data_IF_576026233144
#
_entry.id   IF_576026233144
#
_cell.length_a   1.000
_cell.length_b   1.000
_cell.length_c   1.000
_cell.angle_alpha   90.00
_cell.angle_beta   90.00
_cell.angle_gamma   90.00
#
_symmetry.space_group_name_H-M   'P 1'
#
loop_
_entity.id
_entity.type
_entity.pdbx_description
1 polymer ?
#
# COMPACT_ATOMS: atom_id res chain seq x y z
N UNK A 1 -12.15 -0.43 7.09
CA UNK A 1 -13.48 0.04 6.43
C UNK A 1 -13.33 1.21 6.25
N UNK A 2 -13.41 2.18 5.03
CA UNK A 2 -13.71 3.55 4.93
C UNK A 2 -15.17 3.76 4.56
N UNK A 3 -15.71 4.87 5.12
CA UNK A 3 -16.81 5.40 4.87
C UNK A 3 -16.76 7.00 3.96
N UNK A 4 -17.90 7.00 3.40
CA UNK A 4 -18.10 8.56 2.97
C UNK A 4 -18.81 9.20 4.33
N UNK A 5 -18.75 10.82 3.88
CA UNK A 5 -19.43 11.66 5.05
C UNK A 5 -20.83 11.51 5.55
N UNK A 6 -21.33 10.22 4.87
CA UNK A 6 -22.89 10.05 4.70
C UNK A 6 -23.26 8.71 5.73
N UNK A 7 -21.55 7.91 5.72
CA UNK A 7 -21.35 6.68 6.73
C UNK A 7 -21.74 5.62 5.61
N UNK A 8 -21.61 5.90 4.23
CA UNK A 8 -21.96 4.75 3.31
C UNK A 8 -20.39 3.93 3.11
N UNK A 9 -19.78 2.76 3.23
CA UNK A 9 -19.06 2.19 2.47
C UNK A 9 -17.94 2.13 1.94
N UNK A 10 -17.16 2.82 1.52
CA UNK A 10 -16.59 3.02 0.02
C UNK A 10 -15.15 2.30 -0.63
N UNK A 11 -14.98 2.11 0.74
CA UNK A 11 -13.50 1.01 0.98
C UNK A 11 -13.42 0.13 1.96
N UNK A 12 -13.09 -1.27 1.64
CA UNK A 12 -12.27 -1.88 2.58
C UNK A 12 -11.10 -2.81 2.18
N UNK A 13 -10.36 -2.62 3.20
CA UNK A 13 -8.93 -3.28 2.83
C UNK A 13 -8.40 -3.24 4.21
N UNK A 14 -6.89 -3.96 4.49
CA UNK A 14 -6.12 -4.88 4.95
C UNK A 14 -4.88 -5.05 4.77
N UNK A 15 -3.75 -4.50 5.73
CA UNK A 15 -2.65 -4.56 5.50
C UNK A 15 -2.24 -5.23 6.48
N UNK A 16 -1.82 -6.69 6.47
CA UNK A 16 -0.51 -7.89 7.16
C UNK A 16 0.70 -7.00 7.93
N UNK A 17 1.08 -7.40 8.24
CA UNK A 17 2.69 -7.39 8.33
C UNK A 17 3.40 -7.19 9.63
N UNK A 18 2.93 -7.30 11.04
CA UNK A 18 3.66 -7.02 12.26
C UNK A 18 3.57 -5.52 12.20
N UNK A 19 4.99 -5.02 12.91
CA UNK A 19 5.04 -3.77 12.87
C UNK A 19 4.70 -2.95 11.81
N UNK A 20 4.90 -3.17 10.61
CA UNK A 20 4.44 -2.65 9.24
C UNK A 20 2.94 -2.07 9.47
N UNK A 21 2.35 -2.93 9.43
CA UNK A 21 0.49 -2.57 9.92
C UNK A 21 0.19 -1.56 9.79
N UNK A 22 0.52 -0.54 10.54
CA UNK A 22 0.05 0.43 10.49
C UNK A 22 0.71 1.32 9.39
N UNK A 23 1.94 1.53 8.88
CA UNK A 23 2.04 2.20 8.22
C UNK A 23 1.66 1.83 6.67
N UNK A 24 1.72 0.13 6.74
CA UNK A 24 1.01 -0.03 5.24
C UNK A 24 -0.73 0.33 4.99
N UNK A 25 -1.19 0.04 5.96
CA UNK A 25 -2.86 0.98 6.14
C UNK A 25 -2.49 2.34 6.01
N UNK A 26 -1.60 3.45 6.09
CA UNK A 26 -1.90 4.69 5.71
C UNK A 26 -1.70 4.71 4.12
N UNK A 27 -0.21 4.02 3.84
CA UNK A 27 0.49 3.96 2.59
C UNK A 27 -0.86 3.50 1.24
N UNK A 28 -1.42 2.46 1.69
CA UNK A 28 -2.63 2.02 0.81
C UNK A 28 -3.29 3.12 0.95
N UNK A 29 -3.97 3.40 1.93
CA UNK A 29 -5.40 4.35 2.22
C UNK A 29 -4.88 5.74 1.08
N UNK A 30 -3.82 6.01 1.52
CA UNK A 30 -3.33 7.71 0.92
C UNK A 30 -3.21 6.84 -0.79
N UNK A 31 -2.52 6.14 -0.90
CA UNK A 31 -2.57 5.44 -2.17
C UNK A 31 -3.97 5.98 -3.27
N UNK A 32 -4.90 5.41 -2.95
CA UNK A 32 -5.94 4.87 -3.47
C UNK A 32 -6.84 6.70 -3.01
N UNK A 33 -6.78 7.29 -2.03
CA UNK A 33 -7.63 8.54 -1.93
C UNK A 33 -7.38 10.05 -2.02
N UNK A 34 -5.93 9.93 -1.90
CA UNK A 34 -5.27 10.74 -1.83
C UNK A 34 -4.35 11.01 -3.65
N UNK A 35 -4.05 9.83 -4.27
CA UNK A 35 -3.35 9.58 -5.38
C UNK A 35 -3.83 9.19 -6.56
N UNK A 36 -4.96 8.74 -6.42
CA UNK A 36 -6.15 8.46 -7.32
C UNK A 36 -6.27 6.83 -8.08
N UNK A 37 -4.75 5.82 -6.80
CA UNK A 37 -4.58 4.95 -7.65
C UNK A 37 -5.77 3.52 -7.62
N UNK A 38 -5.79 3.03 -8.37
CA UNK A 38 -6.93 2.13 -8.01
C UNK A 38 -6.34 0.69 -6.94
N UNK A 39 -7.19 -0.01 -6.42
CA UNK A 39 -6.50 -0.63 -5.06
C UNK A 39 -5.94 -1.98 -5.37
N UNK A 40 -5.31 -1.98 -6.53
CA UNK A 40 -4.32 -2.99 -7.26
C UNK A 40 -2.97 -2.62 -7.47
N UNK A 41 -3.40 -0.91 -8.07
CA UNK A 41 -2.18 -0.24 -8.14
C UNK A 41 -1.50 0.35 -6.53
N UNK A 42 -2.31 0.70 -5.73
CA UNK A 42 -2.10 0.91 -4.31
C UNK A 42 -1.33 -0.21 -3.69
N UNK A 43 -1.57 -1.33 -4.13
CA UNK A 43 -1.42 -2.29 -3.06
C UNK A 43 -0.17 -2.91 -3.49
N UNK A 44 0.02 -3.02 -5.06
CA UNK A 44 1.16 -3.09 -5.46
C UNK A 44 2.21 -2.07 -5.75
N UNK A 45 2.55 -1.42 -5.05
CA UNK A 45 3.10 0.01 -5.25
C UNK A 45 4.34 -0.59 -4.19
N UNK A 46 5.71 0.26 -4.69
CA UNK A 46 6.87 -0.26 -3.74
C UNK A 46 6.88 0.53 -2.14
N UNK A 47 7.17 -0.30 -1.33
CA UNK A 47 7.01 -0.21 0.05
C UNK A 47 8.32 0.62 0.79
N UNK A 48 8.56 1.07 1.81
CA UNK A 48 9.50 1.34 2.51
C UNK A 48 8.88 1.14 4.09
N UNK A 49 9.81 0.86 5.13
CA UNK A 49 9.28 0.53 6.41
C UNK A 49 10.54 1.17 7.34
N UNK A 50 10.83 2.60 8.32
CA UNK A 50 11.78 2.97 9.28
C UNK A 50 11.74 1.68 10.47
N UNK A 51 12.38 0.84 10.66
CA UNK A 51 12.80 0.38 11.68
C UNK A 51 14.50 -0.42 12.37
N UNK A 52 14.54 -0.06 13.46
CA UNK A 52 15.53 -0.21 13.74
C UNK A 52 16.75 0.87 13.65
N UNK A 53 16.32 1.67 13.28
CA UNK A 53 17.25 2.95 12.96
C UNK A 53 17.88 3.11 11.40
N UNK A 54 16.88 1.85 10.61
CA UNK A 54 16.98 1.84 9.14
C UNK A 54 16.03 2.52 8.61
N UNK A 55 15.93 3.09 7.30
CA UNK A 55 14.63 2.91 6.53
C UNK A 55 14.93 1.85 5.17
N UNK A 56 14.33 1.10 4.74
CA UNK A 56 14.32 -0.58 4.76
C UNK A 56 12.91 0.10 3.58
N UNK A 57 14.08 -0.40 2.32
CA UNK A 57 13.48 0.57 0.79
C UNK A 57 12.83 -1.68 0.21
N UNK A 58 11.85 -1.27 -0.22
CA UNK A 58 11.73 -2.59 -1.55
C UNK A 58 12.84 -1.92 -3.08
N UNK A 59 13.43 -3.05 -3.83
CA UNK A 59 14.07 -2.88 -4.43
C UNK A 59 13.61 -2.05 -6.12
N UNK A 60 12.24 -2.03 -6.08
CA UNK A 60 11.55 -0.69 -7.26
C UNK A 60 11.50 0.09 -6.80
N UNK A 61 11.73 0.58 -5.40
CA UNK A 61 12.20 2.24 -5.20
C UNK A 61 13.23 2.83 -5.77
N UNK A 62 13.13 3.60 -6.58
CA UNK A 62 13.92 4.51 -7.36
C UNK A 62 15.72 4.42 -6.72
N UNK A 63 16.65 4.54 -6.68
CA UNK A 63 18.14 5.02 -6.74
C UNK A 63 17.50 6.66 -6.59
N UNK A 64 17.52 7.40 -6.85
CA UNK A 64 16.97 8.62 -6.81
C UNK A 64 15.94 9.02 -5.99
N UNK A 65 15.44 8.07 -5.54
CA UNK A 65 14.39 8.53 -4.16
C UNK A 65 15.91 7.84 -2.90
N UNK A 66 16.30 6.93 -2.84
CA UNK A 66 16.77 6.30 -2.05
C UNK A 66 18.09 7.36 -2.04
N UNK A 67 18.67 7.80 -2.99
CA UNK A 67 19.77 8.82 -2.66
C UNK A 67 18.81 10.03 -2.09
N UNK A 68 18.03 10.75 -2.80
CA UNK A 68 17.20 11.41 -1.67
C UNK A 68 17.17 11.06 -0.13
N UNK A 69 16.73 10.27 -0.15
CA UNK A 69 16.21 9.72 1.88
C UNK A 69 17.72 10.29 2.59
N UNK A 70 18.79 9.67 1.57
CA UNK A 70 19.97 9.57 2.01
C UNK A 70 20.54 10.86 2.55
N UNK A 71 20.15 11.59 1.55
CA UNK A 71 21.21 13.09 1.44
C UNK A 71 20.38 13.79 2.75
N UNK A 72 18.77 13.69 3.41
CA UNK A 72 18.44 14.43 4.24
C UNK A 72 18.01 13.31 5.80
N UNK A 73 19.49 12.42 5.65
CA UNK A 73 19.56 12.20 6.71
C UNK A 73 19.24 10.53 7.11
N UNK A 74 18.51 10.41 6.38
CA UNK A 74 18.02 8.70 6.35
C UNK A 74 19.03 7.55 6.36
N UNK A 75 19.12 6.36 7.34
CA UNK A 75 20.11 5.51 7.24
C UNK A 75 19.36 4.23 5.80
N UNK A 76 19.19 4.28 4.42
CA UNK A 76 18.68 3.45 3.98
C UNK A 76 19.31 2.50 3.18
N UNK A 77 18.96 1.25 3.48
CA UNK A 77 19.24 0.17 2.71
C UNK A 77 17.81 -0.89 1.72
N UNK A 78 18.13 -1.12 0.48
CA UNK A 78 17.16 -2.16 -0.16
C UNK A 78 17.53 -3.24 0.40
N UNK A 79 16.15 -3.83 0.90
CA UNK A 79 15.41 -5.41 1.02
C UNK A 79 15.41 -6.77 0.37
N UNK A 80 15.86 -7.66 0.18
CA UNK A 80 15.10 -8.73 -0.13
C UNK A 80 13.53 -9.21 0.38
N UNK A 81 13.57 -9.24 0.99
CA UNK A 81 11.91 -9.43 1.82
C UNK A 81 10.80 -8.02 1.57
N UNK A 82 9.81 -8.15 1.40
CA UNK A 82 8.85 -7.61 0.93
C UNK A 82 8.06 -7.15 2.74
N UNK A 83 7.45 -5.46 2.26
CA UNK A 83 6.89 -5.49 3.67
C UNK A 83 5.18 -5.58 3.45
N UNK A 84 4.98 -6.41 4.18
CA UNK A 84 3.63 -7.25 4.55
C UNK A 84 2.56 -7.81 3.45
N UNK A 85 1.45 -7.77 3.46
CA UNK A 85 0.15 -8.05 2.01
C UNK A 85 -0.81 -7.47 2.49
N UNK A 86 -1.13 -6.94 1.37
CA UNK A 86 -2.34 -6.13 1.19
C UNK A 86 -3.12 -6.84 0.65
N UNK A 87 -4.94 -6.29 0.71
CA UNK A 87 -6.28 -7.06 0.22
C UNK A 87 -7.07 -5.29 0.05
N UNK A 88 -7.95 -5.12 -0.65
CA UNK A 88 -8.64 -4.10 -0.83
C UNK A 88 -10.00 -4.14 -1.66
N UNK A 89 -11.37 -3.94 -1.80
CA UNK A 89 -12.19 -3.63 -2.26
C UNK A 89 -12.53 -2.37 -2.31
N UNK A 90 -12.51 -1.46 -3.46
CA UNK A 90 -13.24 0.02 -3.70
C UNK A 90 -14.69 -0.53 -4.22
N UNK A 91 -15.68 0.17 -4.11
CA UNK A 91 -17.07 0.20 -3.78
C UNK A 91 -17.46 1.48 -4.84
N UNK A 92 -17.32 0.88 -6.18
CA UNK A 92 -17.84 2.35 -7.34
C UNK A 92 -19.56 2.35 -7.12
N UNK A 93 -19.83 3.24 -6.02
CA UNK A 93 -21.54 3.22 -6.22
C UNK A 93 -21.55 3.59 -7.40
N UNK A 94 -21.33 4.52 -8.24
CA UNK A 94 -21.66 5.11 -9.49
C UNK A 94 -21.93 4.38 -10.61
N UNK A 95 -21.26 2.86 -10.81
CA UNK A 95 -21.05 2.39 -11.81
C UNK A 95 -21.66 0.82 -11.39
N UNK A 96 -22.30 0.50 -9.83
CA UNK A 96 -22.44 -0.74 -9.13
C UNK A 96 -21.11 -1.51 -9.26
N UNK A 97 -20.29 -1.24 -9.51
CA UNK A 97 -18.92 -2.28 -9.32
C UNK A 97 -18.20 -2.47 -8.14
N UNK A 98 -17.89 -3.50 -7.74
CA UNK A 98 -16.48 -3.63 -6.75
C UNK A 98 -15.39 -3.91 -7.71
N UNK A 99 -14.35 -3.34 -6.98
CA UNK A 99 -12.80 -2.93 -7.31
C UNK A 99 -12.02 -3.74 -6.81
N UNK A 100 -11.69 -5.29 -6.87
CA UNK A 100 -10.32 -5.69 -5.96
C UNK A 100 -9.07 -5.81 -6.53
N UNK A 101 -8.33 -5.54 -5.68
CA UNK A 101 -6.99 -5.44 -5.65
C UNK A 101 -6.19 -6.91 -4.37
N UNK A 102 -5.22 -7.23 -4.92
CA UNK A 102 -4.64 -8.33 -4.27
C UNK A 102 -3.27 -8.59 -3.92
N UNK A 103 -2.63 -8.95 -3.34
CA UNK A 103 -1.10 -8.53 -2.59
C UNK A 103 -0.24 -9.55 -3.55
N UNK A 104 0.90 -8.86 -4.67
CA UNK A 104 1.24 -10.13 -5.25
C UNK A 104 2.33 -10.57 -4.57
N UNK A 105 2.73 -10.25 -3.50
CA UNK A 105 3.99 -10.47 -2.47
C UNK A 105 3.23 -11.94 -1.62
N UNK A 106 1.70 -11.96 -1.81
CA UNK A 106 1.05 -12.99 -1.06
C UNK A 106 0.50 -13.91 -1.55
N UNK A 107 0.98 -14.32 -2.88
CA UNK A 107 -0.03 -15.18 -3.98
C UNK A 107 -1.33 -14.93 -3.99
N UNK A 108 -1.82 -14.01 -3.86
CA UNK A 108 -3.38 -13.49 -4.05
C UNK A 108 -3.90 -13.68 -5.15
N UNK A 109 -5.16 -13.36 -5.08
CA UNK A 109 -5.87 -13.26 -6.22
C UNK A 109 -6.91 -12.53 -5.91
N UNK A 110 -7.54 -11.51 -6.98
CA UNK A 110 -8.50 -11.00 -6.84
C UNK A 110 -9.55 -11.12 -8.06
N UNK A 111 -10.81 -12.19 -7.99
CA UNK A 111 -11.43 -12.60 -9.08
C UNK A 111 -12.79 -12.05 -9.16
N UNK A 112 -13.27 -11.45 -10.23
CA UNK A 112 -14.44 -11.17 -10.28
C UNK A 112 -15.54 -11.60 -11.76
N UNK A 113 -16.70 -11.33 -11.37
CA UNK A 113 -17.74 -12.21 -12.79
C UNK A 113 -18.37 -10.72 -13.13
#
# INVERSE_FOLDING_TARGET
LVEDNKGKAILNYGVMGGQYQPVGQVHVLNSILDFNMSPQQAISSPRAFHFNNIYKLEKEISKEIKDGLSKIGHNTQYIEETHGGGQAIKIDRKNGNLIGGSDPRKDGYAEGY
#
